data_IF_508570008877
#
_entry.id   IF_508570008877
#
_cell.length_a   1.000
_cell.length_b   1.000
_cell.length_c   1.000
_cell.angle_alpha   90.00
_cell.angle_beta   90.00
_cell.angle_gamma   90.00
#
_symmetry.space_group_name_H-M   'P 1'
#
loop_
_entity.id
_entity.type
_entity.pdbx_description
1 polymer ?
#
# COMPACT_ATOMS: atom_id res chain seq x y z
N UNK A 1 0.52 5.04 10.94
CA UNK A 1 1.86 3.95 11.42
C UNK A 1 3.21 4.51 10.76
N UNK A 2 4.27 5.21 11.41
CA UNK A 2 5.03 5.81 11.11
C UNK A 2 5.88 4.81 10.37
N UNK A 3 6.67 5.18 9.05
CA UNK A 3 7.41 4.99 8.05
C UNK A 3 8.91 4.15 8.19
N UNK A 4 9.10 4.73 9.58
CA UNK A 4 10.45 4.27 9.72
C UNK A 4 10.13 3.01 10.26
N UNK A 5 9.19 2.82 10.73
CA UNK A 5 8.82 0.80 11.19
C UNK A 5 9.01 0.03 9.58
N UNK A 6 8.68 0.38 8.43
CA UNK A 6 9.00 0.00 7.66
C UNK A 6 10.72 -0.50 7.08
N UNK A 7 11.32 0.19 7.68
CA UNK A 7 13.10 0.11 7.72
C UNK A 7 13.05 -0.75 8.62
N UNK A 8 12.58 -0.88 9.50
CA UNK A 8 12.83 -1.56 11.02
C UNK A 8 12.17 -3.39 10.53
N UNK A 9 11.14 -3.08 10.34
CA UNK A 9 10.95 -4.78 9.92
C UNK A 9 11.67 -5.49 8.66
N UNK A 10 12.07 -4.39 7.62
CA UNK A 10 12.72 -4.49 6.48
C UNK A 10 14.21 -5.32 6.72
N UNK A 11 14.70 -4.76 8.17
CA UNK A 11 16.02 -4.87 8.50
C UNK A 11 16.00 -5.96 9.26
N UNK A 12 14.68 -6.51 10.32
CA UNK A 12 14.55 -7.63 10.80
C UNK A 12 14.44 -8.76 9.65
N UNK A 13 13.82 -8.37 8.93
CA UNK A 13 13.48 -9.78 7.60
C UNK A 13 14.83 -9.93 6.70
N UNK A 14 15.48 -9.27 6.36
CA UNK A 14 16.65 -9.45 5.55
C UNK A 14 18.12 -8.48 6.43
N UNK A 15 18.45 -9.21 7.38
CA UNK A 15 19.99 -8.44 8.08
C UNK A 15 21.00 -8.46 6.95
N UNK A 16 21.34 -9.14 6.01
CA UNK A 16 22.03 -9.55 5.10
C UNK A 16 21.89 -8.39 3.88
N UNK A 17 22.37 -7.61 3.18
CA UNK A 17 21.62 -7.11 1.60
C UNK A 17 22.45 -7.79 1.21
N UNK A 18 23.70 -7.85 0.82
CA UNK A 18 23.92 -8.84 -0.27
C UNK A 18 24.01 -10.69 -0.66
N UNK A 19 23.20 -10.96 0.85
CA UNK A 19 22.46 -12.61 0.79
C UNK A 19 20.92 -12.34 -0.37
N UNK A 20 20.34 -11.07 0.53
CA UNK A 20 19.21 -10.84 -0.23
C UNK A 20 19.22 -10.50 -1.85
N UNK A 21 20.42 -9.30 -2.43
CA UNK A 21 20.44 -9.71 -3.60
C UNK A 21 21.30 -10.59 -4.74
N UNK A 22 21.87 -11.30 -4.08
CA UNK A 22 22.03 -12.39 -4.86
C UNK A 22 20.85 -13.47 -5.41
N UNK A 23 20.26 -13.75 -3.93
CA UNK A 23 19.12 -14.48 -3.55
C UNK A 23 17.80 -14.00 -4.75
N UNK A 24 17.77 -12.61 -4.76
CA UNK A 24 16.39 -11.90 -5.87
C UNK A 24 17.09 -11.63 -7.14
N UNK A 25 18.55 -11.40 -7.12
CA UNK A 25 18.90 -10.88 -8.27
C UNK A 25 18.84 -8.86 -8.50
N UNK A 26 18.13 -8.66 -7.31
CA UNK A 26 17.95 -7.39 -7.54
C UNK A 26 19.38 -6.60 -6.69
N UNK A 27 19.96 -5.39 -7.61
CA UNK A 27 20.89 -4.83 -7.37
C UNK A 27 21.45 -4.10 -6.42
N UNK A 28 22.01 -4.17 -5.33
CA UNK A 28 22.02 -3.26 -3.94
C UNK A 28 21.73 -1.98 -3.78
N UNK A 29 21.91 -1.05 -4.77
CA UNK A 29 21.36 0.21 -4.96
C UNK A 29 19.86 0.22 -4.82
N UNK A 30 19.24 -0.54 -5.78
CA UNK A 30 17.78 -0.71 -5.39
C UNK A 30 17.08 -1.12 -4.24
N UNK A 31 17.98 -2.02 -3.49
CA UNK A 31 17.62 -2.16 -2.19
C UNK A 31 17.86 -1.65 -1.37
N UNK A 32 18.81 -0.48 -1.03
CA UNK A 32 18.99 0.41 -0.35
C UNK A 32 18.20 2.02 -0.87
N UNK A 33 17.50 1.76 -1.64
CA UNK A 33 16.25 3.10 -1.75
C UNK A 33 15.40 2.86 -0.34
N UNK A 34 15.13 1.55 0.22
CA UNK A 34 14.64 1.41 1.40
C UNK A 34 15.30 2.46 2.76
N UNK A 35 16.52 3.13 2.83
CA UNK A 35 17.08 3.75 3.38
C UNK A 35 16.31 5.04 3.63
N UNK A 36 15.74 5.61 2.64
CA UNK A 36 14.99 7.06 2.35
C UNK A 36 13.75 6.95 3.72
N UNK A 37 13.54 5.88 4.54
CA UNK A 37 12.55 6.01 5.49
C UNK A 37 13.47 5.94 6.81
N UNK A 38 14.59 6.18 6.73
CA UNK A 38 15.45 5.86 8.38
C UNK A 38 15.53 7.26 9.16
N UNK A 39 15.13 8.64 8.85
CA UNK A 39 15.10 9.53 9.70
C UNK A 39 14.10 9.94 8.96
N UNK A 40 12.77 9.69 8.36
CA UNK A 40 11.26 10.06 7.66
C UNK A 40 10.70 10.58 8.79
N UNK A 41 10.03 11.49 8.89
CA UNK A 41 8.89 12.34 9.59
C UNK A 41 7.58 11.54 9.13
N UNK A 42 7.52 10.97 7.88
CA UNK A 42 6.05 10.59 7.45
C UNK A 42 5.09 9.50 7.96
N UNK A 43 3.95 9.74 8.47
CA UNK A 43 3.46 8.68 8.77
C UNK A 43 2.03 8.55 7.59
N UNK A 44 1.92 7.22 7.42
CA UNK A 44 1.16 6.72 6.61
C UNK A 44 -0.50 6.06 7.56
N UNK A 45 -1.34 6.62 7.06
CA UNK A 45 -2.49 6.44 7.54
C UNK A 45 -3.67 5.94 6.50
N UNK A 46 -4.62 4.98 6.56
CA UNK A 46 -5.47 4.13 5.76
C UNK A 46 -6.34 4.22 6.54
N UNK A 47 -7.65 4.84 6.10
CA UNK A 47 -9.26 4.67 6.56
C UNK A 47 -9.63 3.29 6.23
N UNK A 48 -10.17 2.54 7.31
CA UNK A 48 -11.31 1.20 6.63
C UNK A 48 -11.60 1.20 5.43
N UNK A 49 -11.66 0.20 4.73
CA UNK A 49 -12.38 0.12 3.48
C UNK A 49 -13.74 0.83 3.57
N UNK A 50 -14.45 0.13 4.67
CA UNK A 50 -16.19 0.29 4.73
C UNK A 50 -16.27 1.73 4.92
N UNK A 51 -15.02 2.64 5.80
CA UNK A 51 -15.51 4.15 5.96
C UNK A 51 -15.51 4.70 5.10
N UNK A 52 -14.40 3.90 3.99
CA UNK A 52 -14.27 5.27 2.33
C UNK A 52 -15.89 4.71 1.11
N UNK A 53 -16.43 3.26 1.52
CA UNK A 53 -17.59 3.02 1.26
C UNK A 53 -18.80 3.66 1.44
N UNK A 54 -19.29 4.07 3.14
CA UNK A 54 -19.99 4.27 3.15
C UNK A 54 -20.27 5.75 3.18
N UNK A 55 -18.99 6.54 2.71
CA UNK A 55 -18.59 8.08 2.70
C UNK A 55 -18.67 8.20 1.34
N UNK A 56 -18.35 6.95 0.27
CA UNK A 56 -18.83 7.04 -1.21
C UNK A 56 -20.54 6.86 -1.25
N UNK A 57 -20.91 6.25 -0.71
CA UNK A 57 -22.54 5.95 -0.88
C UNK A 57 -23.31 7.53 -0.85
N UNK A 58 -22.79 8.13 -0.19
CA UNK A 58 -23.52 9.61 -0.48
C UNK A 58 -23.31 10.43 -1.66
N UNK A 59 -22.50 9.95 -2.75
CA UNK A 59 -22.29 10.88 -3.88
C UNK A 59 -22.58 10.02 -5.46
N UNK A 60 -22.72 8.23 -4.89
CA UNK A 60 -22.89 7.28 -5.75
C UNK A 60 -23.90 6.40 -5.52
N UNK A 61 -24.41 6.05 -6.87
CA UNK A 61 -25.65 5.14 -6.67
C UNK A 61 -25.45 3.15 -6.26
N UNK A 62 -24.27 3.14 -6.89
CA UNK A 62 -23.58 1.62 -7.40
C UNK A 62 -22.15 2.05 -7.12
N UNK A 63 -21.34 1.66 -5.03
CA UNK A 63 -20.35 1.33 -4.91
C UNK A 63 -20.07 0.37 -4.09
N UNK A 64 -18.84 -0.28 -4.44
CA UNK A 64 -17.84 -1.70 -4.03
C UNK A 64 -16.67 -1.76 -4.03
N UNK A 65 -16.25 -2.39 -3.45
CA UNK A 65 -14.34 -3.02 -3.40
C UNK A 65 -14.60 -3.98 -4.18
N UNK A 66 -13.89 -4.48 -5.19
CA UNK A 66 -13.32 -5.61 -5.68
C UNK A 66 -11.69 -5.52 -5.80
N UNK A 67 -11.40 -7.50 -5.88
CA UNK A 67 -10.13 -7.74 -5.94
C UNK A 67 -9.13 -7.27 -6.93
N UNK A 68 -8.63 -6.98 -7.08
CA UNK A 68 -7.21 -6.40 -8.42
C UNK A 68 -6.61 -7.82 -8.86
N UNK A 69 -6.78 -8.15 -9.94
CA UNK A 69 -5.79 -8.44 -11.23
C UNK A 69 -4.97 -10.43 -10.13
N UNK A 70 -4.05 -10.47 -11.15
CA UNK A 70 -3.25 -11.71 -11.10
C UNK A 70 -1.63 -11.49 -10.29
N UNK A 71 -1.72 -9.98 -10.72
CA UNK A 71 0.08 -9.85 -10.17
C UNK A 71 0.20 -9.84 -8.38
N UNK A 72 1.58 -10.17 -7.92
CA UNK A 72 1.67 -10.57 -6.89
C UNK A 72 1.30 -8.94 -5.98
N UNK A 73 0.39 -9.76 -4.34
CA UNK A 73 0.26 -8.73 -3.45
C UNK A 73 -1.58 -8.12 -4.14
N UNK A 74 -2.11 -8.42 -5.46
CA UNK A 74 -3.05 -7.99 -5.84
C UNK A 74 -4.53 -8.31 -4.77
N UNK A 75 -4.39 -9.53 -4.48
CA UNK A 75 -5.10 -9.28 -3.02
C UNK A 75 -5.47 -8.35 -1.73
N UNK A 76 -4.02 -7.38 -1.60
CA UNK A 76 -3.78 -6.76 -1.10
C UNK A 76 -4.21 -5.34 -1.35
N UNK A 77 -4.51 -5.13 -2.63
CA UNK A 77 -4.37 -3.60 -2.88
C UNK A 77 -5.81 -3.68 -3.80
N UNK A 78 -7.05 -3.80 -3.27
CA UNK A 78 -8.40 -3.79 -3.69
C UNK A 78 -8.60 -2.40 -4.05
N UNK A 79 -9.20 -2.12 -5.22
CA UNK A 79 -9.60 -1.47 -5.93
C UNK A 79 -11.61 -0.94 -5.45
N UNK A 80 -11.47 0.63 -5.11
CA UNK A 80 -12.78 1.24 -4.79
C UNK A 80 -13.28 1.33 -6.04
N UNK A 81 -14.59 0.69 -6.36
CA UNK A 81 -15.70 1.52 -7.89
C UNK A 81 -16.71 2.06 -7.22
N UNK A 82 -16.65 3.08 -8.24
CA UNK A 82 -17.81 4.04 -8.15
C UNK A 82 -18.77 4.06 -9.32
N UNK A 83 -19.60 3.78 -9.32
CA UNK A 83 -20.56 3.64 -10.05
C UNK A 83 -22.23 4.44 -10.10
N UNK A 84 -22.97 4.99 -10.93
CA UNK A 84 -23.65 5.68 -11.11
C UNK A 84 -24.16 7.31 -10.03
N UNK A 85 -23.04 8.20 -10.44
CA UNK A 85 -22.94 9.44 -9.78
C UNK A 85 -24.26 10.09 -9.42
N UNK A 86 -24.91 10.73 -7.72
CA UNK A 86 -26.08 11.10 -7.77
C UNK A 86 -25.81 12.56 -8.06
N UNK A 87 -26.73 13.25 -8.66
CA UNK A 87 -26.90 14.98 -8.86
C UNK A 87 -27.03 15.29 -7.35
N UNK A 88 -26.83 16.38 -6.99
CA UNK A 88 -26.92 17.33 -5.68
C UNK A 88 -27.88 18.11 -6.47
N UNK A 89 -28.94 18.52 -5.77
CA UNK A 89 -30.09 19.14 -5.79
C UNK A 89 -29.62 20.81 -4.95
#
# INVERSE_FOLDING_TARGET
MPVTGILEQFETLFPDRNELSARTGWDLPVIGTIDVYRNSPAVYSFAPAAAIVEEAKAYFGDVGIASTGTYGLAERCPLLVLRSPRRRE
#
